data_IF_528170088141
#
_entry.id   IF_528170088141
#
_cell.length_a   1.000
_cell.length_b   1.000
_cell.length_c   1.000
_cell.angle_alpha   90.00
_cell.angle_beta   90.00
_cell.angle_gamma   90.00
#
_symmetry.space_group_name_H-M   'P 1'
#
loop_
_entity.id
_entity.type
_entity.pdbx_description
1 polymer ?
#
# COMPACT_ATOMS: atom_id res chain seq x y z
N UNK A 1 -2.90 3.05 -37.02
CA UNK A 1 -3.58 3.83 -35.88
C UNK A 1 -4.64 3.21 -35.30
N UNK A 2 -6.05 2.04 -35.84
CA UNK A 2 -6.78 1.39 -34.61
C UNK A 2 -5.37 0.22 -33.76
N UNK A 3 -4.67 -0.14 -33.95
CA UNK A 3 -3.87 -1.19 -33.35
C UNK A 3 -3.13 -0.22 -32.20
N UNK A 4 -3.10 1.09 -32.23
CA UNK A 4 -2.14 1.75 -31.26
C UNK A 4 -2.78 2.32 -30.62
N UNK A 5 -4.54 2.90 -30.70
CA UNK A 5 -5.70 3.08 -30.17
C UNK A 5 -6.05 2.07 -29.22
N UNK A 6 -6.26 0.96 -29.52
CA UNK A 6 -6.79 -0.34 -28.54
C UNK A 6 -5.43 -0.23 -27.23
N UNK A 7 -4.40 -0.78 -27.61
CA UNK A 7 -3.01 -0.76 -27.07
C UNK A 7 -2.87 0.08 -26.08
N UNK A 8 -3.49 1.83 -26.84
CA UNK A 8 -3.61 2.65 -25.30
C UNK A 8 -4.70 2.99 -24.74
N UNK A 9 -5.85 2.21 -24.84
CA UNK A 9 -6.96 1.82 -24.25
C UNK A 9 -6.87 0.93 -22.67
N UNK A 10 -6.18 -0.33 -23.24
CA UNK A 10 -6.09 -1.19 -22.54
C UNK A 10 -4.82 -0.75 -21.66
N UNK A 11 -4.08 -0.42 -21.75
CA UNK A 11 -3.04 0.68 -20.90
C UNK A 11 -3.80 1.72 -19.88
N UNK A 12 -4.62 2.16 -20.74
CA UNK A 12 -5.49 3.19 -19.42
C UNK A 12 -6.39 2.56 -18.71
N UNK A 13 -7.19 1.52 -19.20
CA UNK A 13 -7.97 1.13 -18.61
C UNK A 13 -7.18 -0.10 -17.38
N UNK A 14 -5.72 -0.30 -17.47
CA UNK A 14 -5.20 -1.29 -16.51
C UNK A 14 -4.85 -0.06 -15.17
N UNK A 15 -4.50 0.80 -15.78
CA UNK A 15 -3.83 2.42 -15.27
C UNK A 15 -5.25 2.72 -13.97
N UNK A 16 -6.96 3.05 -14.93
CA UNK A 16 -7.76 2.93 -13.84
C UNK A 16 -8.34 1.93 -13.15
N UNK A 17 -8.22 0.88 -13.42
CA UNK A 17 -8.53 -0.13 -12.23
C UNK A 17 -7.50 -0.33 -11.43
N UNK A 18 -6.20 -0.69 -11.45
CA UNK A 18 -5.15 -0.63 -10.37
C UNK A 18 -5.25 0.73 -9.59
N UNK A 19 -5.24 1.51 -9.94
CA UNK A 19 -5.50 3.03 -9.44
C UNK A 19 -6.61 2.85 -8.06
N UNK A 20 -7.81 2.43 -8.27
CA UNK A 20 -9.29 2.29 -7.67
C UNK A 20 -8.63 1.45 -7.10
N UNK A 21 -8.16 0.02 -7.44
CA UNK A 21 -8.33 -1.26 -6.66
C UNK A 21 -7.69 -0.41 -5.17
N UNK A 22 -6.29 0.05 -5.68
CA UNK A 22 -4.48 0.29 -4.93
C UNK A 22 -5.44 1.34 -3.88
N UNK A 23 -6.39 2.36 -4.07
CA UNK A 23 -6.43 3.38 -3.28
C UNK A 23 -7.51 3.13 -2.47
N UNK A 24 -8.59 1.96 -2.95
CA UNK A 24 -9.54 1.74 -2.29
C UNK A 24 -9.08 0.54 -0.68
N UNK A 25 -8.10 -0.39 -1.14
CA UNK A 25 -6.97 -1.07 -0.14
C UNK A 25 -6.59 -0.34 0.83
N UNK A 26 -5.84 1.16 0.84
CA UNK A 26 -5.18 1.99 1.23
C UNK A 26 -6.45 2.64 2.15
N UNK A 27 -6.83 3.33 1.50
CA UNK A 27 -7.85 4.37 2.20
C UNK A 27 -8.58 3.49 3.40
N UNK A 28 -9.52 3.00 2.86
CA UNK A 28 -10.37 2.34 3.97
C UNK A 28 -10.10 1.04 4.58
N UNK A 29 -8.66 0.58 4.39
CA UNK A 29 -8.40 -0.92 5.44
C UNK A 29 -7.44 -0.41 5.91
N UNK A 30 -5.78 -0.29 5.21
CA UNK A 30 -4.64 -0.42 5.69
C UNK A 30 -4.52 0.88 6.33
N UNK A 31 -4.86 1.97 6.25
CA UNK A 31 -4.59 3.39 7.15
C UNK A 31 -6.08 3.26 8.34
N UNK A 32 -7.04 2.91 8.37
CA UNK A 32 -7.92 2.87 10.11
C UNK A 32 -7.61 1.98 10.51
N UNK A 33 -7.03 0.38 10.48
CA UNK A 33 -6.00 -0.63 11.07
C UNK A 33 -4.99 -0.79 11.28
N UNK A 34 -4.49 0.38 10.84
CA UNK A 34 -2.59 0.50 11.15
C UNK A 34 -1.94 -0.67 10.61
N UNK A 35 -2.29 -1.06 9.38
CA UNK A 35 -1.88 -2.53 9.04
C UNK A 35 -0.51 -2.56 8.25
N UNK A 36 0.60 -3.10 8.59
CA UNK A 36 1.80 -2.73 8.01
C UNK A 36 2.01 -3.85 7.75
N UNK A 37 1.85 -3.58 5.92
CA UNK A 37 1.99 -4.97 5.16
C UNK A 37 3.31 -4.06 4.00
N UNK A 38 3.79 -3.57 4.38
CA UNK A 38 4.74 -2.82 3.33
C UNK A 38 4.49 -1.71 2.34
N UNK A 39 5.04 -1.98 1.74
CA UNK A 39 4.52 -0.74 0.73
C UNK A 39 5.08 1.17 1.73
N UNK A 40 4.82 2.15 0.77
CA UNK A 40 4.74 3.36 1.31
C UNK A 40 4.15 3.72 2.54
N UNK A 41 2.57 3.55 2.71
CA UNK A 41 1.75 3.71 3.54
C UNK A 41 1.97 2.76 5.35
N UNK A 42 2.45 1.48 4.63
CA UNK A 42 2.96 0.93 5.68
C UNK A 42 3.95 1.33 6.78
N UNK A 43 4.55 1.44 5.49
CA UNK A 43 6.08 2.24 6.03
C UNK A 43 5.96 3.66 6.77
N UNK A 44 4.89 4.13 6.55
CA UNK A 44 4.77 5.74 7.15
C UNK A 44 3.86 5.14 8.85
N UNK A 45 2.83 4.31 8.46
CA UNK A 45 2.58 3.82 10.02
C UNK A 45 3.49 2.95 10.87
N UNK A 46 4.33 2.74 10.30
CA UNK A 46 5.74 2.01 11.30
C UNK A 46 6.80 3.48 11.34
N UNK A 47 6.41 4.12 11.03
CA UNK A 47 7.84 5.66 11.06
C UNK A 47 6.64 6.16 12.32
N UNK A 48 5.68 6.58 12.21
CA UNK A 48 4.51 7.31 13.03
C UNK A 48 4.59 5.74 14.51
N UNK A 49 4.88 4.92 14.23
CA UNK A 49 5.17 4.09 15.67
C UNK A 49 6.68 3.91 16.53
N UNK A 50 7.92 4.38 15.72
CA UNK A 50 9.05 4.60 16.00
C UNK A 50 9.09 6.37 16.69
N UNK A 51 8.98 6.93 16.01
CA UNK A 51 8.47 8.31 16.34
C UNK A 51 8.18 9.51 17.19
N UNK A 52 6.70 8.87 16.94
CA UNK A 52 5.29 9.24 17.54
C UNK A 52 4.62 8.46 18.40
N UNK A 53 5.12 7.68 19.27
CA UNK A 53 4.46 7.13 20.45
C UNK A 53 4.81 8.23 21.55
N UNK A 54 3.72 8.59 22.11
CA UNK A 54 3.64 9.45 23.14
C UNK A 54 2.52 8.61 24.23
N UNK A 55 3.06 8.82 25.47
CA UNK A 55 2.03 8.26 26.50
C UNK A 55 0.88 7.43 26.24
N UNK A 56 1.56 6.08 25.81
CA UNK A 56 0.93 4.87 25.75
C UNK A 56 0.00 5.15 24.53
N UNK A 57 0.18 6.13 23.57
CA UNK A 57 -0.63 6.54 22.52
C UNK A 57 0.21 6.70 21.36
N UNK A 58 -0.12 5.66 19.94
CA UNK A 58 0.48 6.57 18.58
C UNK A 58 -0.03 7.42 18.25
N UNK A 59 0.48 8.64 17.63
CA UNK A 59 0.71 9.29 17.41
C UNK A 59 0.62 9.55 15.53
N UNK A 60 -0.92 9.97 14.58
CA UNK A 60 -0.53 9.67 13.54
C UNK A 60 -0.23 10.64 12.36
N UNK A 61 1.47 10.99 12.49
CA UNK A 61 1.83 12.21 11.77
C UNK A 61 2.25 12.42 10.31
N UNK A 62 2.83 11.39 10.42
CA UNK A 62 3.33 10.60 8.65
C UNK A 62 2.19 10.17 8.41
N UNK A 63 0.76 9.53 8.64
CA UNK A 63 -0.18 8.43 7.98
C UNK A 63 -1.12 10.12 7.64
N UNK A 64 -0.91 11.08 8.26
CA UNK A 64 -1.64 11.99 7.81
C UNK A 64 -1.83 12.27 5.63
N UNK A 65 -3.26 12.59 5.66
CA UNK A 65 -3.41 13.07 4.00
C UNK A 65 -2.28 13.77 3.44
N UNK A 66 -2.01 15.02 4.25
CA UNK A 66 -1.47 16.29 3.61
C UNK A 66 0.40 15.47 3.28
N UNK A 67 0.66 14.74 4.75
CA UNK A 67 1.90 14.28 5.07
C UNK A 67 2.32 13.21 3.96
N UNK A 68 1.02 12.14 3.71
CA UNK A 68 1.09 11.21 2.35
C UNK A 68 1.28 11.80 0.98
N UNK A 69 0.85 12.73 0.88
CA UNK A 69 1.19 13.58 -0.49
C UNK A 69 2.40 14.41 -0.70
N UNK A 70 2.91 14.76 0.42
CA UNK A 70 4.32 15.62 0.27
C UNK A 70 5.56 14.38 0.06
N UNK A 71 5.57 13.14 0.73
CA UNK A 71 6.33 12.06 0.82
C UNK A 71 5.94 11.62 -0.90
N UNK A 72 4.78 11.05 -1.30
CA UNK A 72 4.86 10.92 -2.31
C UNK A 72 5.18 11.67 -3.46
N UNK A 73 4.91 13.13 -3.27
CA UNK A 73 5.72 14.06 -4.30
C UNK A 73 7.30 13.59 -4.32
N UNK A 74 8.06 13.66 -2.79
CA UNK A 74 9.20 13.15 -2.72
C UNK A 74 9.95 12.24 -3.61
N UNK A 75 9.01 10.86 -3.96
CA UNK A 75 9.35 9.52 -4.42
C UNK A 75 9.13 9.67 -6.02
N UNK A 76 8.29 10.65 -5.87
CA UNK A 76 7.58 10.82 -7.70
C UNK A 76 9.43 11.94 -7.90
N UNK A 77 9.82 12.56 -7.38
CA UNK A 77 10.78 13.30 -8.05
C UNK A 77 12.42 11.96 -7.86
N UNK A 78 12.24 11.70 -6.67
CA UNK A 78 13.32 10.29 -6.70
C UNK A 78 13.05 9.26 -8.18
N UNK A 79 11.50 9.30 -8.34
CA UNK A 79 11.56 7.98 -10.22
C UNK A 79 11.93 8.84 -10.62
N UNK A 80 11.85 10.34 -11.35
CA UNK A 80 12.65 11.23 -12.20
C UNK A 80 14.23 10.81 -12.35
N UNK A 81 15.01 10.84 -11.30
CA UNK A 81 16.13 10.78 -11.65
C UNK A 81 16.41 9.32 -11.66
N UNK A 82 15.92 8.49 -10.96
CA UNK A 82 16.29 7.02 -11.03
C UNK A 82 16.04 6.34 -12.33
N UNK A 83 14.63 6.63 -13.42
CA UNK A 83 13.80 6.24 -14.17
C UNK A 83 13.95 6.37 -15.13
N UNK A 84 13.86 6.12 -16.65
CA UNK A 84 13.13 6.87 -17.86
C UNK A 84 12.20 7.73 -18.20
N UNK A 85 12.14 8.53 -18.93
CA UNK A 85 11.16 9.67 -19.19
C UNK A 85 9.68 8.70 -19.33
N UNK A 86 9.56 7.80 -20.24
CA UNK A 86 8.03 7.53 -20.36
C UNK A 86 7.83 6.09 -18.83
N UNK A 87 8.68 6.03 -17.95
CA UNK A 87 7.84 5.41 -16.72
C UNK A 87 7.99 6.82 -15.79
N UNK A 88 8.44 7.74 -15.52
CA UNK A 88 8.22 8.80 -14.93
C UNK A 88 6.98 9.55 -15.33
N UNK A 89 7.04 9.74 -16.27
CA UNK A 89 5.23 10.27 -17.13
C UNK A 89 4.25 8.69 -16.35
N UNK A 90 4.37 8.34 -16.61
CA UNK A 90 3.52 7.14 -15.85
C UNK A 90 2.99 7.25 -14.59
N UNK A 91 4.15 7.28 -13.73
CA UNK A 91 4.44 7.70 -12.83
C UNK A 91 3.60 8.94 -11.75
N UNK A 92 3.88 9.77 -12.48
CA UNK A 92 3.58 11.24 -12.17
C UNK A 92 1.90 11.48 -12.18
N UNK A 93 1.21 10.54 -13.49
CA UNK A 93 0.17 11.00 -13.69
C UNK A 93 -0.94 9.63 -12.47
N UNK A 94 -0.29 8.89 -12.34
CA UNK A 94 -0.34 8.10 -10.93
C UNK A 94 -0.78 8.76 -9.30
N UNK A 95 0.71 9.20 -9.60
CA UNK A 95 0.93 10.16 -8.26
C UNK A 95 0.25 11.00 -7.97
N UNK A 96 -0.68 11.74 -8.82
CA UNK A 96 -1.35 12.87 -9.28
C UNK A 96 -2.63 12.55 -8.83
N UNK A 97 -2.98 11.54 -9.49
CA UNK A 97 -4.62 11.17 -9.38
C UNK A 97 -4.74 10.55 -7.48
N UNK A 98 -3.61 9.73 -7.27
CA UNK A 98 -3.40 9.68 -5.70
C UNK A 98 -3.57 10.35 -4.84
N UNK A 99 -2.61 11.29 -5.18
CA UNK A 99 -2.83 12.50 -4.16
C UNK A 99 -4.09 13.53 -4.27
N UNK A 100 -4.90 13.59 -5.63
CA UNK A 100 -5.96 14.33 -5.81
C UNK A 100 -6.92 13.73 -5.16
N UNK A 101 -7.59 12.43 -5.30
CA UNK A 101 -7.70 11.57 -4.39
C UNK A 101 -8.28 11.47 -2.68
N UNK A 102 -7.11 11.93 -2.28
CA UNK A 102 -6.61 11.78 -0.88
C UNK A 102 -7.27 12.77 -0.34
N UNK A 103 -6.65 13.95 -0.98
CA UNK A 103 -7.43 15.81 -1.22
C UNK A 103 -8.80 15.70 -1.29
N UNK A 104 -9.65 15.35 -2.24
CA UNK A 104 -10.65 14.90 -2.37
C UNK A 104 -11.72 14.09 -1.28
N UNK A 105 -11.02 13.48 -0.69
CA UNK A 105 -11.68 12.52 0.26
C UNK A 105 -11.58 13.51 1.55
N UNK A 106 -10.23 14.04 1.97
CA UNK A 106 -10.40 14.34 3.39
C UNK A 106 -11.69 15.91 2.81
N UNK A 107 -11.64 16.92 1.72
CA UNK A 107 -12.35 17.63 1.34
C UNK A 107 -13.53 17.70 1.85
N UNK A 108 -14.55 16.17 1.17
CA UNK A 108 -15.93 15.85 1.37
C UNK A 108 -15.41 15.27 3.05
N UNK A 109 -14.75 15.15 3.74
CA UNK A 109 -14.38 14.54 5.06
C UNK A 109 -15.15 12.73 5.09
N UNK A 110 -15.26 12.23 3.97
CA UNK A 110 -15.54 10.65 4.02
C UNK A 110 -14.10 10.42 4.56
N UNK A 111 -15.35 9.20 5.91
CA UNK A 111 -14.96 8.65 6.54
C UNK A 111 -14.11 7.46 6.40
N UNK A 112 -12.18 7.10 6.71
CA UNK A 112 -11.97 5.98 6.79
C UNK A 112 -12.23 4.90 7.11
N UNK A 113 -13.27 4.75 7.71
CA UNK A 113 -13.64 3.14 8.35
C UNK A 113 -15.14 3.20 8.02
N UNK A 114 -15.73 4.14 6.20
CA UNK A 114 -17.23 3.81 6.17
C UNK A 114 -17.27 2.76 5.51
N UNK A 115 -16.39 1.53 4.69
CA UNK A 115 -16.78 0.50 4.36
C UNK A 115 -16.37 -0.67 6.14
N UNK A 116 -15.52 -0.05 6.64
CA UNK A 116 -15.67 -1.21 7.65
C UNK A 116 -17.38 -0.96 8.74
N UNK A 117 -17.55 0.02 8.64
CA UNK A 117 -18.69 0.00 9.60
C UNK A 117 -20.24 -0.59 8.70
N UNK A 118 -19.95 -0.73 7.64
CA UNK A 118 -20.89 -1.52 7.01
C UNK A 118 -20.85 -2.77 6.88
N UNK A 119 -19.96 -3.54 7.83
CA UNK A 119 -19.92 -4.91 7.96
C UNK A 119 -20.58 -5.29 9.23
N UNK A 120 -21.34 -6.66 8.67
CA UNK A 120 -22.25 -7.47 9.78
C UNK A 120 -21.78 -6.92 11.28
N UNK A 121 -23.13 -6.96 11.78
CA UNK A 121 -22.77 -6.59 13.13
C UNK A 121 -22.04 -7.63 13.97
N UNK A 122 -22.05 -9.15 13.36
CA UNK A 122 -21.20 -10.00 14.50
C UNK A 122 -19.36 -9.96 13.85
N UNK A 123 -19.46 -9.70 12.59
CA UNK A 123 -18.07 -9.61 11.85
C UNK A 123 -17.37 -7.89 12.67
N UNK A 124 -18.04 -7.03 12.99
CA UNK A 124 -17.78 -5.88 14.18
C UNK A 124 -17.59 -5.64 14.95
N UNK A 125 -18.63 -6.38 15.59
CA UNK A 125 -18.26 -6.50 16.99
C UNK A 125 -17.18 -7.69 17.45
N UNK A 126 -16.16 -8.32 16.57
CA UNK A 126 -15.20 -9.11 16.86
C UNK A 126 -14.12 -8.80 16.05
N UNK A 127 -13.18 -8.18 16.83
CA UNK A 127 -11.74 -7.44 16.17
C UNK A 127 -11.06 -8.66 15.47
N UNK A 128 -11.26 -9.80 15.73
CA UNK A 128 -10.38 -11.05 15.03
C UNK A 128 -10.99 -10.71 14.01
N UNK A 129 -11.99 -10.71 13.85
CA UNK A 129 -13.18 -11.28 12.55
C UNK A 129 -12.85 -10.10 11.14
N UNK A 130 -13.04 -9.17 12.31
CA UNK A 130 -12.67 -7.77 11.33
C UNK A 130 -11.77 -7.49 11.11
N UNK A 131 -10.37 -8.19 11.29
CA UNK A 131 -8.95 -8.01 10.76
C UNK A 131 -8.96 -9.15 9.41
N UNK A 132 -9.37 -10.55 9.86
CA UNK A 132 -9.58 -11.61 8.71
C UNK A 132 -9.98 -10.98 7.39
N UNK A 133 -11.56 -10.71 7.41
CA UNK A 133 -12.45 -9.63 6.65
C UNK A 133 -11.32 -8.70 5.93
N UNK A 134 -10.98 -7.67 6.58
CA UNK A 134 -10.05 -6.32 6.02
C UNK A 134 -8.76 -6.82 5.42
N UNK A 135 -7.95 -7.70 5.89
CA UNK A 135 -7.03 -8.35 4.98
C UNK A 135 -7.51 -9.12 3.60
N UNK A 136 -8.33 -9.66 3.45
CA UNK A 136 -9.28 -10.73 2.48
C UNK A 136 -9.60 -9.70 1.68
N UNK A 137 -10.14 -8.37 2.00
CA UNK A 137 -10.31 -7.10 0.89
C UNK A 137 -9.00 -6.41 0.64
N UNK A 138 -7.32 -6.34 1.35
CA UNK A 138 -6.59 -5.42 0.89
C UNK A 138 -5.90 -6.54 0.31
N UNK A 139 -5.73 -8.06 0.31
CA UNK A 139 -5.14 -8.77 -0.72
C UNK A 139 -5.20 -9.08 -2.18
N UNK A 140 -6.62 -8.53 -2.03
CA UNK A 140 -7.73 -8.60 -3.29
C UNK A 140 -7.23 -7.08 -3.97
N UNK A 141 -7.37 -6.45 -3.23
CA UNK A 141 -7.53 -4.66 -3.91
C UNK A 141 -6.35 -4.28 -3.76
N UNK A 142 -5.45 -4.19 -3.18
CA UNK A 142 -3.74 -4.23 -3.15
C UNK A 142 -2.98 -5.00 -4.18
N UNK A 143 -3.36 -5.93 -4.22
CA UNK A 143 -2.64 -7.23 -4.93
C UNK A 143 -2.46 -6.78 -6.51
N UNK A 144 -4.46 -6.78 -6.65
CA UNK A 144 -4.38 -6.26 -8.20
C UNK A 144 -4.21 -5.10 -8.30
N UNK A 145 -4.52 -4.09 -7.30
CA UNK A 145 -4.16 -2.60 -7.53
C UNK A 145 -2.54 -2.67 -8.10
N UNK A 146 -1.83 -3.18 -7.44
CA UNK A 146 -0.13 -3.06 -7.55
C UNK A 146 0.23 -4.10 -8.81
N UNK A 147 -0.39 -5.03 -9.07
CA UNK A 147 -0.17 -5.95 -10.30
C UNK A 147 -0.58 -4.93 -11.53
N UNK A 148 -1.49 -4.64 -11.73
CA UNK A 148 -2.24 -3.82 -12.55
C UNK A 148 -0.82 -2.31 -13.10
N UNK A 149 -0.66 -1.64 -12.32
CA UNK A 149 0.14 -0.34 -12.05
C UNK A 149 1.63 -1.26 -12.67
N UNK A 150 1.84 -2.27 -12.13
CA UNK A 150 3.79 -3.03 -12.25
C UNK A 150 3.72 -3.52 -14.06
N UNK A 151 2.43 -4.00 -14.64
CA UNK A 151 2.39 -4.58 -15.44
C UNK A 151 2.81 -3.44 -16.79
N UNK A 152 2.56 -2.24 -16.45
CA UNK A 152 2.09 -0.91 -17.01
C UNK A 152 3.88 -0.41 -17.16
N UNK A 153 4.29 -0.70 -16.77
CA UNK A 153 5.92 -0.17 -16.30
C UNK A 153 5.87 1.61 -15.38
N UNK A 154 5.36 1.06 -14.64
CA UNK A 154 5.02 2.67 -13.59
C UNK A 154 5.25 1.78 -12.25
N UNK A 155 5.41 3.09 -10.91
CA UNK A 155 5.38 2.72 -9.92
C UNK A 155 3.53 3.63 -9.52
N UNK A 156 4.01 2.94 -8.00
CA UNK A 156 2.48 3.75 -7.90
C UNK A 156 3.05 5.20 -6.88
N UNK A 157 3.93 5.55 -7.05
CA UNK A 157 4.69 6.79 -6.51
C UNK A 157 5.02 6.78 -4.79
N UNK A 158 5.56 5.96 -4.57
CA UNK A 158 5.87 5.03 -2.88
C UNK A 158 6.89 4.48 -3.39
N UNK A 159 7.52 3.65 -2.15
CA UNK A 159 8.64 2.97 -2.31
C UNK A 159 9.11 1.78 -2.97
N UNK A 160 8.20 1.66 -3.65
CA UNK A 160 8.19 0.78 -4.84
C UNK A 160 8.85 1.57 -5.98
N UNK A 161 9.30 2.94 -6.31
CA UNK A 161 9.65 3.36 -6.85
C UNK A 161 11.43 2.93 -6.77
N UNK A 162 11.97 3.15 -5.47
CA UNK A 162 13.21 2.63 -5.64
C UNK A 162 13.69 1.09 -5.81
N UNK A 163 12.72 0.45 -5.31
CA UNK A 163 12.50 -1.33 -5.23
C UNK A 163 12.80 -1.72 -6.75
N UNK A 164 11.95 -1.03 -7.54
CA UNK A 164 11.85 -1.33 -9.40
C UNK A 164 13.34 -0.56 -9.81
N UNK A 165 13.92 0.21 -9.12
CA UNK A 165 15.00 0.67 -9.54
C UNK A 165 16.39 -0.86 -9.09
N UNK A 166 16.21 -0.68 -8.38
CA UNK A 166 17.26 -1.98 -7.49
C UNK A 166 17.44 -3.47 -8.33
N UNK A 167 15.57 -3.56 -8.38
CA UNK A 167 15.63 -5.05 -9.25
C UNK A 167 16.22 -4.55 -10.98
N UNK A 168 15.78 -3.28 -11.37
CA UNK A 168 16.73 -3.10 -12.97
C UNK A 168 18.60 -3.41 -12.38
N UNK A 169 19.12 -2.82 -11.75
CA UNK A 169 20.47 -2.55 -10.89
C UNK A 169 20.90 -3.85 -11.06
N UNK A 170 20.64 -4.86 -10.05
CA UNK A 170 20.82 -6.07 -9.22
C UNK A 170 20.50 -7.14 -10.22
N UNK A 171 19.38 -7.43 -11.13
CA UNK A 171 18.56 -8.54 -11.55
C UNK A 171 18.02 -9.07 -10.68
N UNK A 172 17.32 -8.64 -9.10
CA UNK A 172 17.47 -9.35 -8.03
C UNK A 172 15.41 -9.30 -8.56
N UNK A 173 14.83 -10.57 -8.33
CA UNK A 173 13.22 -10.20 -8.18
C UNK A 173 12.50 -9.67 -7.12
N UNK A 174 11.69 -8.55 -7.84
CA UNK A 174 11.45 -7.77 -6.86
C UNK A 174 10.53 -8.53 -5.47
N UNK A 175 9.97 -9.77 -5.50
CA UNK A 175 9.53 -10.89 -4.92
C UNK A 175 10.64 -10.39 -3.42
N UNK A 176 12.04 -10.70 -4.00
CA UNK A 176 12.70 -10.66 -2.67
C UNK A 176 13.30 -9.47 -1.98
N UNK A 177 13.08 -8.27 -2.73
CA UNK A 177 13.82 -7.01 -2.01
C UNK A 177 12.62 -6.46 -1.57
N UNK A 178 11.37 -6.75 -1.67
CA UNK A 178 9.78 -6.40 -1.03
C UNK A 178 10.03 -7.65 0.25
N UNK A 179 10.60 -8.40 0.17
CA UNK A 179 10.30 -9.36 1.01
C UNK A 179 11.57 -9.05 2.41
N UNK A 180 12.69 -8.58 1.75
CA UNK A 180 13.85 -8.26 3.35
C UNK A 180 13.47 -6.65 3.79
N UNK A 181 12.88 -5.93 3.15
CA UNK A 181 12.48 -4.74 3.20
C UNK A 181 11.69 -4.70 3.73
N UNK A 182 10.39 -4.85 3.56
CA UNK A 182 9.02 -4.68 4.04
C UNK A 182 8.70 -6.31 4.79
N UNK A 183 9.18 -7.05 4.75
CA UNK A 183 8.77 -8.53 5.99
C UNK A 183 9.43 -7.66 7.08
N UNK A 184 11.40 -7.15 6.80
CA UNK A 184 11.53 -6.65 8.50
C UNK A 184 11.32 -5.75 9.05
N UNK A 185 10.67 -4.87 8.41
CA UNK A 185 9.43 -3.70 8.90
C UNK A 185 8.22 -4.52 10.01
N UNK A 186 7.90 -5.44 9.23
CA UNK A 186 6.35 -6.51 9.89
C UNK A 186 7.33 -6.50 11.34
N UNK A 187 8.83 -7.61 11.38
CA UNK A 187 9.11 -8.24 12.29
C UNK A 187 9.23 -6.96 13.48
N UNK A 188 10.20 -6.17 12.99
CA UNK A 188 10.29 -4.98 13.68
C UNK A 188 9.37 -4.66 14.52
N UNK A 189 8.03 -4.09 13.74
CA UNK A 189 7.05 -3.54 14.57
C UNK A 189 6.18 -4.63 15.54
N UNK A 190 6.42 -5.60 14.99
CA UNK A 190 5.55 -6.71 15.71
C UNK A 190 6.63 -7.06 17.45
N UNK A 191 7.82 -6.72 17.39
CA UNK A 191 8.76 -6.57 18.48
C UNK A 191 8.31 -5.43 18.81
N UNK A 192 7.90 -4.38 18.55
CA UNK A 192 7.73 -2.98 19.13
C UNK A 192 7.08 -2.84 20.00
N UNK A 193 5.45 -3.63 19.32
CA UNK A 193 4.37 -3.56 19.83
C UNK A 193 3.88 -4.72 20.57
N UNK A 194 4.98 -5.94 21.00
CA UNK A 194 4.96 -6.77 22.04
C UNK A 194 5.66 -6.38 23.37
N UNK A 195 6.31 -5.26 22.66
CA UNK A 195 7.27 -4.75 24.20
C UNK A 195 6.44 -3.98 24.50
N UNK A 196 5.70 -2.92 23.89
CA UNK A 196 4.49 -1.89 24.87
C UNK A 196 3.59 -2.30 25.02
N UNK A 197 2.96 -3.43 24.85
CA UNK A 197 1.86 -4.59 26.01
C UNK A 197 1.11 -3.43 25.61
N UNK A 198 0.49 -2.44 24.19
CA UNK A 198 -0.47 -1.90 24.16
C UNK A 198 -2.40 -2.34 24.02
N UNK A 199 -2.29 -3.60 23.41
CA UNK A 199 -2.93 -4.33 22.99
C UNK A 199 -3.12 -5.53 23.62
N UNK A 200 -4.16 -6.25 23.99
CA UNK A 200 -4.09 -7.84 24.69
C UNK A 200 -3.46 -8.62 23.19
N UNK A 201 -2.06 -9.60 24.26
CA UNK A 201 -1.08 -9.90 23.59
C UNK A 201 -1.75 -10.84 22.32
N UNK A 202 -2.82 -11.81 22.60
CA UNK A 202 -3.59 -12.26 21.06
C UNK A 202 -4.16 -11.53 20.15
N UNK A 203 -4.36 -10.18 20.24
CA UNK A 203 -4.70 -9.91 19.01
C UNK A 203 -3.50 -8.70 18.26
N UNK A 204 -2.47 -8.71 19.23
CA UNK A 204 -1.11 -8.35 18.40
C UNK A 204 -0.80 -9.57 17.50
N UNK A 205 -0.79 -10.81 18.21
CA UNK A 205 -0.04 -11.91 17.55
C UNK A 205 -0.95 -12.14 16.21
N UNK A 206 -2.36 -12.35 16.26
CA UNK A 206 -3.43 -12.08 15.25
C UNK A 206 -3.01 -11.52 13.98
N UNK A 207 -2.96 -9.71 14.71
CA UNK A 207 -2.65 -8.84 13.63
C UNK A 207 -1.55 -8.97 12.43
N UNK A 208 -0.26 -9.32 13.70
CA UNK A 208 1.24 -9.32 12.84
C UNK A 208 0.67 -10.50 12.01
N UNK A 209 0.57 -11.54 12.13
CA UNK A 209 0.20 -13.11 11.67
C UNK A 209 0.05 -12.56 9.94
N UNK A 210 -1.38 -11.91 10.12
CA UNK A 210 -2.25 -11.65 9.11
C UNK A 210 -2.06 -10.28 8.61
N UNK A 211 -0.81 -9.53 9.22
CA UNK A 211 -0.02 -8.77 8.29
C UNK A 211 0.83 -9.55 7.34
N UNK A 212 1.42 -10.66 7.89
CA UNK A 212 2.58 -10.92 7.42
C UNK A 212 2.15 -12.27 6.10
N UNK A 213 0.88 -12.86 6.13
CA UNK A 213 0.21 -13.77 5.33
C UNK A 213 -0.33 -12.73 4.26
N UNK A 214 -0.77 -11.52 4.47
CA UNK A 214 -1.25 -10.51 3.38
C UNK A 214 -0.20 -9.75 2.72
N UNK A 215 1.10 -9.74 3.44
CA UNK A 215 1.74 -9.44 2.61
C UNK A 215 2.78 -10.52 1.49
N UNK A 216 2.73 -11.68 1.75
CA UNK A 216 3.41 -12.46 1.11
C UNK A 216 2.45 -12.89 0.03
N UNK A 217 1.09 -13.09 0.15
CA UNK A 217 -0.40 -13.11 -0.52
C UNK A 217 0.06 -12.05 -1.45
N UNK A 218 -0.16 -10.75 -1.40
CA UNK A 218 0.00 -9.68 -2.24
C UNK A 218 1.31 -9.85 -2.80
N UNK A 219 2.43 -10.05 -2.50
CA UNK A 219 3.49 -9.97 -3.10
C UNK A 219 3.82 -11.26 -4.07
N UNK A 220 2.95 -12.31 -3.80
CA UNK A 220 2.80 -13.45 -4.49
C UNK A 220 1.53 -13.13 -5.90
N UNK A 221 0.29 -12.54 -5.44
CA UNK A 221 -0.22 -12.23 -6.85
C UNK A 221 0.35 -10.97 -7.68
N UNK A 222 0.97 -10.05 -6.93
CA UNK A 222 1.81 -9.21 -7.83
C UNK A 222 3.21 -9.69 -9.14
N UNK A 223 3.75 -10.55 -8.41
CA UNK A 223 4.06 -11.64 -9.35
C UNK A 223 3.65 -12.55 -10.39
N UNK A 224 2.68 -13.17 -10.22
CA UNK A 224 2.03 -13.76 -10.80
C UNK A 224 0.81 -12.52 -12.37
N UNK A 225 0.80 -11.82 -11.68
CA UNK A 225 0.30 -10.98 -12.37
C UNK A 225 1.23 -10.44 -13.24
N UNK A 226 2.20 -9.16 -12.43
CA UNK A 226 3.53 -9.05 -13.61
C UNK A 226 3.99 -10.08 -14.61
N UNK A 227 4.16 -11.70 -14.54
CA UNK A 227 4.57 -12.72 -15.36
C UNK A 227 3.28 -13.34 -16.65
N UNK A 228 2.14 -12.47 -16.28
CA UNK A 228 1.19 -13.09 -17.08
C UNK A 228 0.37 -11.98 -18.06
N UNK A 229 0.52 -10.91 -17.54
CA UNK A 229 -0.27 -9.36 -17.54
C UNK A 229 0.86 -8.75 -18.85
N UNK A 230 2.30 -8.72 -18.78
CA UNK A 230 3.30 -7.82 -19.37
C UNK A 230 2.92 -8.45 -20.78
#
# INVERSE_FOLDING_TARGET
MKYFDFINLFIFFKFILGFIFLFFGIYFFILPKDFIIGGLEGSLIFLDKIFFYKNGKQNHFFTKNNVIVIIRIIFLFLSFFFHDLPFFLKTLIITIFFSFCFKLFDYYKINKNFFIYKFPNFIKNNNIYELFLSIIIIILSVGFGCGFIFSIDACTGGTDCIFLKLNLKYNIELFYILFFTDGLIIIISFLIDLYRKINNKKIIFVKYICSYICFFTVSFIINILNKYIK
#
